data_IF_798233434592
#
_entry.id   IF_798233434592
#
_cell.length_a   1.000
_cell.length_b   1.000
_cell.length_c   1.000
_cell.angle_alpha   90.00
_cell.angle_beta   90.00
_cell.angle_gamma   90.00
#
_symmetry.space_group_name_H-M   'P 1'
#
loop_
_entity.id
_entity.type
_entity.pdbx_description
1 polymer ?
#
# COMPACT_ATOMS: atom_id res chain seq x y z
N UNK A 1 -10.06 8.03 -0.84
CA UNK A 1 -9.27 8.78 -0.24
C UNK A 1 -9.87 7.83 1.32
N UNK A 2 -8.52 7.72 2.07
CA UNK A 2 -8.92 7.16 3.49
C UNK A 2 -9.11 7.91 4.29
N UNK A 3 -10.74 8.49 4.67
CA UNK A 3 -10.29 9.31 5.39
C UNK A 3 -10.33 9.02 7.48
N UNK A 4 -9.90 7.55 7.29
CA UNK A 4 -9.12 7.39 8.67
C UNK A 4 -7.95 7.86 9.40
N UNK A 5 -6.65 7.82 8.09
CA UNK A 5 -5.37 8.49 8.52
C UNK A 5 -5.09 9.29 7.44
N UNK A 6 -5.30 10.45 6.71
CA UNK A 6 -5.79 11.50 6.07
C UNK A 6 -3.73 11.71 5.97
N UNK A 7 -2.96 11.46 6.90
CA UNK A 7 -1.48 12.25 7.18
C UNK A 7 -0.63 11.43 6.87
N UNK A 8 -0.34 9.82 6.98
CA UNK A 8 0.26 8.62 7.32
C UNK A 8 0.78 9.09 8.09
N UNK A 9 0.59 9.29 9.47
CA UNK A 9 1.03 9.13 10.55
C UNK A 9 0.86 8.23 11.81
N UNK A 10 1.27 7.97 12.46
CA UNK A 10 0.86 6.90 13.74
C UNK A 10 0.11 8.05 14.22
N UNK A 11 -1.18 7.33 15.18
CA UNK A 11 -2.11 7.59 15.85
C UNK A 11 -1.21 7.98 17.18
N UNK A 12 -1.51 8.76 17.79
CA UNK A 12 -0.39 8.98 19.12
C UNK A 12 -1.88 8.42 20.49
N UNK A 13 -1.35 7.77 21.03
CA UNK A 13 -2.45 7.75 22.58
C UNK A 13 -3.11 8.88 22.96
N UNK A 14 -3.30 9.91 22.21
CA UNK A 14 -4.03 10.89 22.49
C UNK A 14 -4.99 11.09 21.75
N UNK A 15 -4.93 10.49 19.85
CA UNK A 15 -5.40 10.85 19.32
C UNK A 15 -6.39 8.72 19.10
N UNK A 16 -7.36 9.39 19.93
CA UNK A 16 -8.39 8.01 20.02
C UNK A 16 -9.56 8.11 18.86
N UNK A 17 -9.22 7.27 17.96
CA UNK A 17 -9.97 6.87 17.25
C UNK A 17 -10.62 5.41 17.79
N UNK A 18 -11.24 5.42 18.54
CA UNK A 18 -11.55 4.45 19.53
C UNK A 18 -12.08 3.16 19.59
N UNK A 19 -12.43 3.33 18.24
CA UNK A 19 -13.36 2.17 17.06
C UNK A 19 -11.82 1.07 16.57
N UNK A 20 -10.52 1.98 16.26
CA UNK A 20 -9.86 0.87 15.07
C UNK A 20 -8.97 0.23 16.55
N UNK A 21 -8.71 1.56 17.77
CA UNK A 21 -8.11 0.41 18.62
C UNK A 21 -8.52 -0.63 19.01
N UNK A 22 -10.22 -0.38 19.70
CA UNK A 22 -11.12 -1.41 20.26
C UNK A 22 -11.37 -2.39 19.13
N UNK A 23 -11.34 -2.52 18.07
CA UNK A 23 -10.99 -3.56 16.84
C UNK A 23 -10.11 -4.28 17.05
N UNK A 24 -8.60 -3.75 16.96
CA UNK A 24 -7.33 -4.33 16.87
C UNK A 24 -7.27 -4.55 18.54
N UNK A 25 -7.22 -4.56 19.60
CA UNK A 25 -7.39 -5.23 20.65
C UNK A 25 -8.50 -6.51 20.76
N UNK A 26 -9.85 -6.01 20.16
CA UNK A 26 -10.54 -7.20 19.88
C UNK A 26 -9.84 -8.14 19.03
N UNK A 27 -9.72 -8.33 18.28
CA UNK A 27 -9.12 -9.07 17.25
C UNK A 27 -7.55 -9.69 17.44
N UNK A 28 -7.19 -8.97 18.10
CA UNK A 28 -5.72 -9.57 18.79
C UNK A 28 -5.25 -10.09 20.30
N UNK A 29 -7.15 -9.76 21.03
CA UNK A 29 -7.46 -10.37 21.96
C UNK A 29 -6.43 -10.03 22.97
N UNK A 30 -5.54 -8.06 23.02
CA UNK A 30 -4.99 -7.71 23.78
C UNK A 30 -5.17 -6.05 24.13
N UNK A 31 -5.80 -5.95 25.76
CA UNK A 31 -6.06 -4.86 26.17
C UNK A 31 -5.09 -4.09 26.10
N UNK A 32 -3.60 -4.65 26.16
CA UNK A 32 -3.22 -3.62 26.71
C UNK A 32 -2.02 -2.71 25.51
N UNK A 33 -2.46 -3.43 24.57
CA UNK A 33 -2.01 -2.03 23.19
C UNK A 33 -2.51 -0.61 23.69
N UNK A 34 -1.59 -0.34 24.24
CA UNK A 34 -1.69 1.35 24.52
C UNK A 34 -0.51 2.25 23.25
N UNK A 35 0.04 2.03 22.55
CA UNK A 35 1.37 2.78 21.43
C UNK A 35 1.32 1.71 20.43
N UNK A 36 1.87 2.74 19.62
CA UNK A 36 2.34 2.15 18.16
C UNK A 36 3.25 1.30 18.34
N UNK A 37 4.36 1.20 19.14
CA UNK A 37 5.44 -0.10 20.02
C UNK A 37 4.39 -1.51 19.99
N UNK A 38 3.64 -1.51 20.69
CA UNK A 38 2.39 -2.87 20.72
C UNK A 38 2.07 -2.85 19.89
N UNK A 39 2.05 -1.96 18.44
CA UNK A 39 0.95 -2.65 17.45
C UNK A 39 1.98 -3.11 16.34
N UNK A 40 3.61 -3.00 16.20
CA UNK A 40 3.78 -3.52 15.64
C UNK A 40 4.35 -5.26 15.31
N UNK A 41 3.87 -6.02 16.40
CA UNK A 41 3.94 -7.31 15.72
C UNK A 41 2.50 -7.63 15.04
N UNK A 42 1.59 -6.91 15.11
CA UNK A 42 0.44 -7.40 14.09
C UNK A 42 0.18 -6.83 12.86
N UNK A 43 1.42 -5.85 12.30
CA UNK A 43 1.34 -5.11 11.24
C UNK A 43 1.24 -5.99 10.00
N UNK A 44 1.73 -7.62 10.23
CA UNK A 44 1.07 -8.78 9.13
C UNK A 44 0.42 -9.53 9.12
N UNK A 45 -0.18 -9.27 10.30
CA UNK A 45 -1.41 -10.24 10.59
C UNK A 45 -2.92 -9.90 9.60
N UNK A 46 -3.54 -11.16 8.98
CA UNK A 46 -4.82 -10.74 8.41
C UNK A 46 -5.25 -9.45 9.09
N UNK A 47 -6.16 -9.79 9.63
CA UNK A 47 -7.36 -8.94 10.12
C UNK A 47 -7.31 -8.26 11.13
N UNK A 48 -6.06 -8.28 12.13
CA UNK A 48 -5.41 -7.47 12.92
C UNK A 48 -4.77 -6.43 12.42
N UNK A 49 -3.81 -7.02 11.00
CA UNK A 49 -3.18 -6.50 10.75
C UNK A 49 -3.66 -4.91 9.87
N UNK A 50 -4.78 -5.54 9.15
CA UNK A 50 -5.48 -4.03 8.41
C UNK A 50 -5.75 -2.68 9.43
N UNK A 51 -6.23 -3.51 10.91
CA UNK A 51 -6.53 -1.93 11.87
C UNK A 51 -5.19 -1.82 12.73
N UNK A 52 -4.18 -2.43 12.72
CA UNK A 52 -2.43 -2.22 12.86
C UNK A 52 -2.01 -1.20 11.82
N UNK A 53 -1.93 -1.41 10.84
CA UNK A 53 -1.34 -0.24 9.25
C UNK A 53 -2.58 0.91 9.82
N UNK A 54 -3.71 1.08 9.95
CA UNK A 54 -4.80 2.23 9.97
C UNK A 54 -4.21 2.91 11.26
N UNK A 55 -4.18 1.89 12.20
CA UNK A 55 -3.66 2.68 13.73
C UNK A 55 -2.32 3.98 13.90
N UNK A 56 -1.49 2.61 13.27
CA UNK A 56 -0.38 2.77 13.16
C UNK A 56 0.80 2.43 11.89
N UNK A 57 0.16 3.70 10.59
CA UNK A 57 1.25 3.56 9.32
C UNK A 57 2.35 3.61 8.94
N UNK A 58 2.76 4.31 10.03
CA UNK A 58 4.16 4.46 9.85
C UNK A 58 5.21 3.25 10.76
N UNK A 59 4.84 3.16 11.98
CA UNK A 59 5.25 1.85 12.76
C UNK A 59 5.02 0.53 11.68
N UNK A 60 4.17 0.11 10.89
CA UNK A 60 3.98 -1.28 9.93
C UNK A 60 4.51 -0.59 8.72
N UNK A 61 5.43 0.19 8.42
CA UNK A 61 6.35 0.94 7.18
C UNK A 61 5.27 0.95 5.83
N UNK A 62 4.18 1.63 6.21
CA UNK A 62 2.97 1.58 4.92
C UNK A 62 3.50 2.26 3.87
N UNK A 63 4.93 3.37 4.21
CA UNK A 63 5.10 4.42 3.44
C UNK A 63 5.99 3.78 2.55
N UNK A 64 6.99 2.69 3.33
CA UNK A 64 8.07 2.09 2.27
C UNK A 64 7.19 1.15 0.85
N UNK A 65 7.90 1.56 0.28
CA UNK A 65 7.73 0.80 -1.19
C UNK A 65 8.41 -0.61 -1.21
N UNK A 66 9.37 -0.82 -0.48
CA UNK A 66 10.02 -1.93 -0.24
C UNK A 66 9.59 -3.02 1.16
N UNK A 67 8.34 -2.02 1.87
CA UNK A 67 7.74 -3.40 2.94
C UNK A 67 7.55 -4.79 2.16
N UNK A 68 7.41 -5.38 3.28
CA UNK A 68 7.22 -6.89 2.78
C UNK A 68 5.59 -7.79 2.92
N UNK A 69 4.90 -6.16 3.97
CA UNK A 69 3.52 -6.34 3.89
C UNK A 69 2.49 -5.84 2.26
N UNK A 70 2.89 -6.08 1.37
CA UNK A 70 2.49 -6.61 -0.07
C UNK A 70 1.47 -5.02 0.11
N UNK A 71 1.84 -3.84 0.25
CA UNK A 71 0.95 -2.54 0.04
C UNK A 71 0.14 -2.09 -1.43
N UNK A 72 -0.62 -3.28 -2.17
CA UNK A 72 -0.82 -2.95 -3.50
C UNK A 72 -1.73 -2.08 -3.20
N UNK A 73 -3.51 -2.12 -2.50
CA UNK A 73 -4.41 -1.56 -2.29
C UNK A 73 -4.75 -0.71 -0.96
N UNK A 74 -5.04 0.39 -0.68
CA UNK A 74 -5.53 1.04 0.25
C UNK A 74 -5.79 0.05 1.39
N UNK A 75 -7.23 -0.66 0.86
CA UNK A 75 -8.13 -1.46 1.92
C UNK A 75 -7.55 -2.35 2.50
N UNK A 76 -6.58 -2.19 2.56
CA UNK A 76 -5.49 -3.72 3.53
C UNK A 76 -5.25 -2.53 4.74
N UNK A 77 -5.21 -1.54 4.74
CA UNK A 77 -5.56 -0.79 5.87
C UNK A 77 -4.01 0.43 6.00
N UNK A 78 -3.49 0.64 4.76
CA UNK A 78 -2.36 1.57 4.95
C UNK A 78 -3.31 2.92 3.82
N UNK A 79 -3.50 3.87 4.27
CA UNK A 79 -4.08 5.09 3.81
C UNK A 79 -3.12 5.32 2.36
N UNK A 80 -4.00 5.71 1.24
CA UNK A 80 -3.05 6.91 0.14
C UNK A 80 -1.88 7.81 0.49
N UNK A 81 -2.46 8.39 1.54
CA UNK A 81 -1.56 9.44 1.83
C UNK A 81 -0.32 8.98 2.35
N UNK A 82 0.18 7.45 2.21
CA UNK A 82 1.26 6.95 2.82
C UNK A 82 1.84 7.15 1.37
N UNK A 83 1.11 6.95 0.44
CA UNK A 83 2.21 7.06 -1.17
C UNK A 83 2.64 8.61 -1.22
N UNK A 84 2.31 9.22 -0.67
CA UNK A 84 2.64 10.76 -0.71
C UNK A 84 3.98 11.19 0.53
N UNK A 85 3.72 9.96 1.55
CA UNK A 85 5.14 10.17 2.43
C UNK A 85 6.45 10.78 2.02
N UNK A 86 6.86 11.77 3.23
CA UNK A 86 7.90 12.61 2.33
C UNK A 86 9.60 11.45 2.68
N UNK A 87 9.37 10.26 3.30
CA UNK A 87 10.76 9.26 3.29
C UNK A 87 10.21 8.52 2.41
N UNK A 88 8.80 8.47 1.21
CA UNK A 88 8.86 7.24 0.07
C UNK A 88 9.91 7.82 -1.04
N UNK A 89 9.46 8.77 -1.32
CA UNK A 89 10.10 9.28 -2.51
C UNK A 89 11.63 8.69 -2.44
N UNK A 90 12.42 9.35 -1.20
CA UNK A 90 13.80 8.81 -0.90
C UNK A 90 14.04 7.07 -0.76
N UNK A 91 13.29 6.63 -0.50
CA UNK A 91 13.55 4.88 -1.02
C UNK A 91 13.57 4.60 -2.08
N UNK A 92 12.28 5.15 -2.82
CA UNK A 92 12.05 4.93 -4.21
C UNK A 92 13.84 5.54 -5.16
N UNK A 93 14.11 6.76 -4.98
CA UNK A 93 15.17 7.36 -5.61
C UNK A 93 16.94 6.52 -5.18
N UNK A 94 16.77 5.85 -4.14
CA UNK A 94 17.54 4.64 -3.36
C UNK A 94 17.48 2.94 -4.14
N UNK A 95 16.05 3.03 -4.37
CA UNK A 95 16.06 1.43 -4.72
C UNK A 95 16.85 1.34 -6.23
N UNK A 96 17.90 0.22 -6.13
CA UNK A 96 17.62 -0.05 -7.74
C UNK A 96 16.78 -0.93 -8.65
N UNK A 97 16.33 -0.14 -9.67
CA UNK A 97 15.49 -0.79 -10.33
C UNK A 97 15.91 -2.37 -11.07
N UNK A 98 15.04 -2.71 -10.49
CA UNK A 98 15.48 -4.54 -10.63
C UNK A 98 15.60 -4.90 -12.10
N UNK A 99 15.31 -4.19 -13.07
CA UNK A 99 15.50 -4.10 -14.56
C UNK A 99 16.36 -2.73 -15.14
N UNK A 100 16.98 -3.05 -15.64
CA UNK A 100 17.59 -1.42 -16.70
C UNK A 100 16.32 -1.35 -17.32
N UNK A 101 15.25 -0.51 -17.87
CA UNK A 101 14.21 -0.92 -18.85
C UNK A 101 14.53 -1.06 -20.12
N UNK A 102 13.98 -2.38 -20.84
CA UNK A 102 14.46 -2.52 -21.75
C UNK A 102 14.58 -1.64 -22.72
N UNK A 103 15.59 -1.98 -23.52
CA UNK A 103 15.93 -0.34 -24.54
C UNK A 103 14.89 -0.47 -25.62
N UNK A 104 14.57 0.79 -25.92
CA UNK A 104 13.16 1.20 -26.12
C UNK A 104 13.02 0.63 -27.72
N UNK A 105 13.59 0.10 -28.33
CA UNK A 105 13.89 -1.03 -29.17
C UNK A 105 12.74 -2.31 -28.91
N UNK A 106 12.74 -2.63 -27.93
CA UNK A 106 12.12 -3.90 -27.51
C UNK A 106 10.37 -3.17 -26.95
N UNK A 107 10.29 -2.10 -26.70
CA UNK A 107 9.38 -1.73 -26.68
C UNK A 107 8.26 -1.58 -27.89
N UNK A 108 7.71 -2.37 -28.35
CA UNK A 108 6.51 -2.36 -29.55
C UNK A 108 5.71 -1.44 -29.51
N UNK A 109 6.22 -0.08 -29.81
CA UNK A 109 5.39 1.09 -30.00
C UNK A 109 3.74 0.89 -30.58
N UNK A 110 3.62 -0.07 -31.65
CA UNK A 110 2.47 -0.18 -32.18
C UNK A 110 1.49 -1.13 -31.22
N UNK A 111 2.19 -2.23 -30.43
CA UNK A 111 1.44 -2.99 -29.47
C UNK A 111 1.06 -1.66 -27.86
N UNK A 112 2.32 -1.04 -27.48
CA UNK A 112 1.92 -0.11 -26.67
C UNK A 112 0.70 0.94 -27.19
N UNK A 113 0.91 1.47 -28.25
CA UNK A 113 -0.42 2.18 -28.82
C UNK A 113 -1.76 1.65 -29.01
N UNK A 114 -1.20 0.43 -29.09
CA UNK A 114 -2.70 -0.37 -29.26
C UNK A 114 -3.72 -0.43 -27.80
N UNK A 115 -2.92 -0.78 -27.16
CA UNK A 115 -3.04 -0.81 -25.73
C UNK A 115 -3.47 0.03 -24.71
N UNK A 116 -2.83 1.50 -25.35
CA UNK A 116 -3.35 2.87 -25.15
C UNK A 116 -4.59 2.87 -25.42
N UNK A 117 -4.89 3.14 -26.74
CA UNK A 117 -6.50 2.97 -27.62
C UNK A 117 -7.22 2.20 -27.07
N UNK A 118 -7.22 0.98 -26.59
CA UNK A 118 -8.07 0.53 -26.32
C UNK A 118 -8.10 0.69 -25.02
N UNK A 119 -7.21 1.42 -23.98
CA UNK A 119 -7.60 1.73 -22.42
C UNK A 119 -8.28 2.91 -22.63
N UNK A 120 -8.11 3.71 -23.62
CA UNK A 120 -8.62 5.15 -23.91
C UNK A 120 -10.23 4.82 -24.66
N UNK A 121 -10.42 3.81 -25.31
CA UNK A 121 -11.99 3.43 -25.89
C UNK A 121 -12.99 2.75 -25.01
N UNK A 122 -12.36 1.76 -23.80
CA UNK A 122 -12.83 0.82 -22.66
C UNK A 122 -13.13 1.22 -21.52
N UNK A 123 -12.48 2.69 -21.40
CA UNK A 123 -12.36 3.32 -20.08
C UNK A 123 -11.44 2.66 -19.02
N UNK A 124 -10.50 1.83 -19.03
CA UNK A 124 -9.65 0.72 -18.20
C UNK A 124 -8.51 0.26 -18.53
N UNK A 125 -7.41 0.24 -18.45
CA UNK A 125 -6.02 -0.39 -18.84
C UNK A 125 -6.03 -1.89 -18.42
N UNK A 126 -7.12 -2.92 -18.19
CA UNK A 126 -6.98 -4.20 -18.11
C UNK A 126 -6.34 -4.79 -18.86
N UNK A 127 -5.50 -6.14 -18.61
CA UNK A 127 -5.13 -7.13 -19.28
C UNK A 127 -6.65 -7.73 -19.52
N UNK A 128 -6.70 -7.86 -20.98
CA UNK A 128 -7.96 -9.04 -21.19
C UNK A 128 -7.41 -10.49 -21.20
N UNK A 129 -8.05 -10.95 -21.09
CA UNK A 129 -7.50 -12.94 -21.10
C UNK A 129 -7.08 -13.43 -22.27
N UNK A 130 -7.24 -12.68 -23.40
CA UNK A 130 -7.00 -12.98 -24.75
C UNK A 130 -5.08 -12.13 -24.83
N UNK A 131 -4.88 -11.33 -24.26
CA UNK A 131 -3.86 -10.84 -23.82
C UNK A 131 -2.65 -11.54 -22.89
N UNK A 132 -3.11 -12.41 -22.38
CA UNK A 132 -2.17 -13.13 -21.51
C UNK A 132 -1.68 -14.78 -22.21
N UNK A 133 -1.92 -14.80 -23.65
CA UNK A 133 -1.55 -16.10 -24.55
C UNK A 133 -0.79 -15.78 -25.49
N UNK A 134 0.56 -15.79 -25.39
CA UNK A 134 1.70 -15.86 -25.86
C UNK A 134 3.26 -16.06 -25.52
N UNK A 135 2.87 -17.44 -25.78
CA UNK A 135 4.50 -18.13 -25.34
C UNK A 135 5.30 -18.19 -26.61
#
# INVERSE_FOLDING_TARGET
VNIVNPACTDMPSSMHRKGILAFLRATTRNESIVSCADVKPYCAEPWAGISARMYCPETCDCFRPDSPLGLVDPGWGCSWSCFSHPKRASILAAAACPIKDPPAEHFDHALLQRWLDQGLATGGFGLEEKDIGRK
#
